data_IF_104936122247
#
_entry.id   IF_104936122247
#
_cell.length_a   1.000
_cell.length_b   1.000
_cell.length_c   1.000
_cell.angle_alpha   90.00
_cell.angle_beta   90.00
_cell.angle_gamma   90.00
#
_symmetry.space_group_name_H-M   'P 1'
#
loop_
_entity.id
_entity.type
_entity.pdbx_description
1 polymer ?
#
# COMPACT_ATOMS: atom_id res chain seq x y z
N UNK A 1 -70.88 -62.69 16.53
CA UNK A 1 -69.89 -61.26 15.34
C UNK A 1 -70.35 -59.90 16.39
N UNK A 2 -69.05 -59.38 15.87
CA UNK A 2 -68.51 -58.17 16.64
C UNK A 2 -68.02 -58.31 17.90
N UNK A 3 -66.60 -57.84 17.99
CA UNK A 3 -66.19 -56.81 17.77
C UNK A 3 -65.16 -56.43 19.01
N UNK A 4 -64.14 -56.06 19.38
CA UNK A 4 -63.29 -55.45 20.26
C UNK A 4 -61.98 -54.70 19.45
N UNK A 5 -62.20 -53.66 18.98
CA UNK A 5 -60.57 -53.61 18.67
C UNK A 5 -59.96 -52.75 19.64
N UNK A 6 -58.59 -53.08 20.33
CA UNK A 6 -58.33 -52.52 21.51
C UNK A 6 -57.43 -51.37 20.93
N UNK A 7 -57.59 -49.80 21.21
CA UNK A 7 -57.06 -48.50 20.82
C UNK A 7 -56.11 -48.64 21.61
N UNK A 8 -55.30 -48.66 20.33
CA UNK A 8 -53.31 -48.23 20.68
C UNK A 8 -53.22 -46.91 20.94
N UNK A 9 -53.11 -46.02 22.66
CA UNK A 9 -53.08 -44.65 22.84
C UNK A 9 -51.67 -44.30 22.37
N UNK A 10 -51.73 -43.00 22.07
CA UNK A 10 -50.49 -42.35 21.72
C UNK A 10 -48.96 -42.73 22.57
N UNK A 11 -48.52 -43.68 21.58
CA UNK A 11 -47.38 -43.53 22.33
C UNK A 11 -46.36 -42.01 22.66
N UNK A 12 -46.37 -42.15 23.65
CA UNK A 12 -45.49 -40.84 24.77
C UNK A 12 -44.30 -41.09 24.42
N UNK A 13 -43.76 -40.25 23.37
CA UNK A 13 -41.81 -39.92 22.98
C UNK A 13 -41.32 -40.30 24.00
N UNK A 14 -40.70 -41.01 24.22
CA UNK A 14 -39.44 -40.82 25.64
C UNK A 14 -38.65 -39.51 25.67
N UNK A 15 -38.36 -38.93 27.04
CA UNK A 15 -38.02 -37.20 26.86
C UNK A 15 -36.50 -37.46 26.89
N UNK A 16 -35.76 -38.71 26.44
CA UNK A 16 -34.17 -38.66 26.06
C UNK A 16 -34.63 -38.10 24.74
N UNK A 17 -35.46 -38.99 23.78
CA UNK A 17 -35.45 -38.19 22.03
C UNK A 17 -36.08 -36.67 22.33
N UNK A 18 -36.86 -36.17 22.73
CA UNK A 18 -36.89 -34.86 23.31
C UNK A 18 -35.82 -33.44 23.53
N UNK A 19 -35.44 -34.68 24.45
CA UNK A 19 -33.99 -33.36 24.68
C UNK A 19 -33.08 -33.67 23.37
N UNK A 20 -32.76 -34.70 22.59
CA UNK A 20 -31.92 -34.60 21.69
C UNK A 20 -32.02 -33.83 20.19
N UNK A 21 -33.61 -33.82 20.06
CA UNK A 21 -34.58 -32.86 19.54
C UNK A 21 -34.27 -31.56 19.58
N UNK A 22 -33.94 -31.22 21.10
CA UNK A 22 -34.24 -29.49 21.66
C UNK A 22 -32.87 -29.34 21.52
N UNK A 23 -31.93 -29.71 21.35
CA UNK A 23 -30.69 -29.43 21.38
C UNK A 23 -30.40 -29.47 20.35
N UNK A 24 -30.78 -30.52 19.33
CA UNK A 24 -29.91 -30.03 17.61
C UNK A 24 -30.89 -28.79 17.32
N UNK A 25 -32.18 -28.43 17.88
CA UNK A 25 -32.98 -27.00 16.99
C UNK A 25 -32.32 -26.06 17.73
N UNK A 26 -31.37 -26.12 18.84
CA UNK A 26 -30.82 -24.98 19.42
C UNK A 26 -29.20 -24.85 18.92
N UNK A 27 -28.69 -25.83 18.43
CA UNK A 27 -27.42 -25.59 17.94
C UNK A 27 -27.80 -25.33 16.26
N UNK A 28 -29.29 -25.71 15.89
CA UNK A 28 -29.24 -25.55 14.23
C UNK A 28 -29.64 -23.43 14.39
N UNK A 29 -30.71 -23.32 15.28
CA UNK A 29 -30.85 -21.95 15.68
C UNK A 29 -29.59 -21.45 16.00
N UNK A 30 -28.57 -21.70 16.78
CA UNK A 30 -27.44 -20.95 16.62
C UNK A 30 -26.57 -21.02 15.48
N UNK A 31 -26.61 -22.07 14.63
CA UNK A 31 -25.83 -22.01 13.08
C UNK A 31 -26.33 -20.86 12.10
N UNK A 32 -27.96 -21.23 12.64
CA UNK A 32 -28.74 -19.75 11.96
C UNK A 32 -28.54 -18.61 11.70
N UNK A 33 -28.27 -17.86 13.48
CA UNK A 33 -28.06 -17.22 14.09
C UNK A 33 -26.35 -16.82 13.56
N UNK A 34 -25.41 -17.21 13.34
CA UNK A 34 -23.95 -17.52 13.19
C UNK A 34 -23.97 -17.09 11.62
N UNK A 35 -25.09 -17.87 10.63
CA UNK A 35 -24.77 -17.45 9.65
C UNK A 35 -25.18 -16.24 9.31
N UNK A 36 -26.41 -15.66 9.83
CA UNK A 36 -27.55 -14.34 9.65
C UNK A 36 -26.43 -13.43 10.22
N UNK A 37 -25.79 -13.54 10.87
CA UNK A 37 -24.60 -12.68 11.32
C UNK A 37 -23.37 -12.56 10.58
N UNK A 38 -23.53 -13.24 9.37
CA UNK A 38 -22.49 -13.55 8.35
C UNK A 38 -22.36 -12.68 7.60
N UNK A 39 -24.15 -11.54 7.95
CA UNK A 39 -23.98 -10.41 6.73
C UNK A 39 -22.48 -9.21 6.98
N UNK A 40 -21.09 -9.71 6.14
CA UNK A 40 -20.37 -8.86 5.89
C UNK A 40 -21.18 -7.14 6.74
N UNK A 41 -20.69 -6.97 7.62
CA UNK A 41 -20.80 -5.49 8.33
C UNK A 41 -20.07 -4.83 7.76
N UNK A 42 -20.20 -4.17 6.96
CA UNK A 42 -19.23 -2.99 6.05
C UNK A 42 -18.75 -2.03 7.20
N UNK A 43 -17.36 -2.37 7.86
CA UNK A 43 -16.88 -1.68 8.56
C UNK A 43 -17.31 -0.19 8.78
N UNK A 44 -17.14 0.84 9.52
CA UNK A 44 -17.45 2.10 9.38
C UNK A 44 -16.50 2.58 7.84
N UNK A 45 -14.64 2.38 8.07
CA UNK A 45 -13.95 2.41 7.22
C UNK A 45 -14.42 2.11 5.80
N UNK A 46 -15.42 1.28 5.46
CA UNK A 46 -15.33 0.60 3.93
C UNK A 46 -16.18 2.31 3.53
N UNK A 47 -17.14 2.34 4.12
CA UNK A 47 -18.44 3.61 4.29
C UNK A 47 -17.48 4.58 4.09
N UNK A 48 -16.28 4.79 4.52
CA UNK A 48 -15.58 6.23 4.59
C UNK A 48 -15.11 6.26 3.17
N UNK A 49 -14.60 4.85 2.57
CA UNK A 49 -13.58 5.04 1.88
C UNK A 49 -14.07 4.75 0.20
N UNK A 50 -15.32 4.86 -0.06
CA UNK A 50 -16.09 4.52 -1.07
C UNK A 50 -16.37 6.51 -1.33
N UNK A 51 -16.93 7.25 -0.64
CA UNK A 51 -17.25 8.78 -0.98
C UNK A 51 -15.42 8.95 -1.26
N UNK A 52 -14.58 8.23 -0.46
CA UNK A 52 -13.04 9.17 -0.77
C UNK A 52 -12.69 9.20 -2.43
N UNK A 53 -12.55 7.88 -2.63
CA UNK A 53 -12.12 7.03 -3.73
C UNK A 53 -13.27 7.74 -4.86
N UNK A 54 -14.16 7.80 -4.79
CA UNK A 54 -15.62 8.79 -5.65
C UNK A 54 -14.66 10.12 -6.02
N UNK A 55 -15.06 11.14 -4.34
CA UNK A 55 -13.99 12.36 -4.85
C UNK A 55 -13.12 12.52 -5.69
N UNK A 56 -12.03 11.71 -4.94
CA UNK A 56 -10.29 11.18 -5.75
C UNK A 56 -10.74 11.08 -7.29
N UNK A 57 -11.52 10.18 -7.86
CA UNK A 57 -12.01 9.89 -9.42
C UNK A 57 -12.18 11.07 -9.89
N UNK A 58 -13.74 11.77 -9.16
CA UNK A 58 -13.91 12.98 -9.76
C UNK A 58 -13.42 13.95 -9.79
N UNK A 59 -12.43 14.57 -9.06
CA UNK A 59 -10.86 15.14 -9.13
C UNK A 59 -10.08 14.81 -10.24
N UNK A 60 -9.61 13.57 -10.13
CA UNK A 60 -8.47 12.99 -11.02
C UNK A 60 -8.92 13.63 -12.47
N UNK A 61 -10.37 13.30 -12.78
CA UNK A 61 -11.16 13.26 -13.73
C UNK A 61 -11.06 14.97 -14.65
N UNK A 62 -10.92 15.92 -13.57
CA UNK A 62 -11.38 17.49 -14.13
C UNK A 62 -10.19 17.83 -13.82
N UNK A 63 -8.85 17.09 -13.42
CA UNK A 63 -7.55 17.24 -13.05
C UNK A 63 -6.60 16.74 -14.03
N UNK A 64 -6.88 15.78 -14.67
CA UNK A 64 -6.33 14.97 -15.79
C UNK A 64 -5.70 15.77 -16.53
N UNK A 65 -4.44 15.60 -16.86
CA UNK A 65 -3.50 16.54 -17.61
C UNK A 65 -3.83 16.68 -19.12
N UNK A 66 -4.14 18.13 -19.86
CA UNK A 66 -4.28 17.63 -20.87
C UNK A 66 -3.23 18.05 -21.82
N UNK A 67 -2.38 17.23 -22.53
CA UNK A 67 -1.80 17.78 -23.34
C UNK A 67 -2.61 18.44 -24.49
N UNK A 68 -2.69 19.64 -24.62
CA UNK A 68 -2.80 20.52 -25.66
C UNK A 68 -2.02 20.55 -27.10
N UNK A 69 -0.89 20.31 -27.23
CA UNK A 69 0.45 20.57 -27.91
C UNK A 69 0.66 19.24 -28.84
N UNK A 70 0.69 19.39 -30.32
CA UNK A 70 1.09 17.95 -30.53
C UNK A 70 2.86 17.68 -30.12
N UNK A 71 2.48 16.65 -29.26
CA UNK A 71 3.66 16.05 -28.72
C UNK A 71 4.61 15.23 -29.87
N UNK A 72 5.95 15.80 -29.73
CA UNK A 72 6.69 15.20 -30.71
C UNK A 72 6.72 13.49 -30.18
N UNK A 73 7.49 12.96 -30.74
CA UNK A 73 7.52 11.53 -30.59
C UNK A 73 8.87 11.26 -29.64
N UNK A 74 9.56 11.83 -29.56
CA UNK A 74 10.85 12.27 -28.59
C UNK A 74 10.09 12.30 -26.97
N UNK A 75 9.12 13.13 -26.85
CA UNK A 75 8.64 13.72 -25.91
C UNK A 75 8.30 12.46 -25.23
N UNK A 76 6.83 11.68 -26.00
CA UNK A 76 6.40 10.57 -25.96
C UNK A 76 6.96 9.34 -25.34
N UNK A 77 8.44 8.96 -25.95
CA UNK A 77 9.33 8.17 -25.63
C UNK A 77 9.99 8.57 -23.79
N UNK A 78 10.46 9.47 -24.01
CA UNK A 78 10.83 10.12 -22.15
C UNK A 78 9.69 10.10 -21.10
N UNK A 79 8.33 10.57 -21.47
CA UNK A 79 7.20 10.50 -20.95
C UNK A 79 7.35 8.93 -20.19
N UNK A 80 7.07 7.81 -21.60
CA UNK A 80 6.95 6.35 -21.15
C UNK A 80 7.94 5.93 -20.29
N UNK A 81 9.18 6.21 -20.59
CA UNK A 81 10.62 6.05 -20.03
C UNK A 81 10.44 5.83 -18.42
N UNK A 82 10.61 7.66 -18.31
CA UNK A 82 10.51 8.45 -17.14
C UNK A 82 9.33 7.82 -16.37
N UNK A 83 8.17 7.97 -16.39
CA UNK A 83 7.20 7.18 -15.67
C UNK A 83 6.98 5.80 -15.34
N UNK A 84 7.56 4.83 -16.40
CA UNK A 84 7.70 3.32 -15.73
C UNK A 84 9.51 3.20 -14.64
N UNK A 85 10.25 3.86 -14.90
CA UNK A 85 11.47 4.25 -13.96
C UNK A 85 10.93 4.58 -12.92
N UNK A 86 9.97 5.40 -12.74
CA UNK A 86 10.05 6.60 -11.64
C UNK A 86 8.46 5.83 -10.66
N UNK A 87 7.69 4.54 -11.45
CA UNK A 87 6.52 3.62 -10.89
C UNK A 87 7.57 2.91 -10.29
N UNK A 88 8.28 1.88 -10.74
CA UNK A 88 8.78 1.05 -10.09
C UNK A 88 9.74 1.29 -9.04
N UNK A 89 10.21 2.47 -8.59
CA UNK A 89 11.17 3.23 -8.02
C UNK A 89 10.26 3.27 -6.93
N UNK A 90 9.01 4.11 -6.77
CA UNK A 90 8.03 4.62 -6.00
C UNK A 90 7.53 3.08 -5.83
N UNK A 91 6.99 1.81 -6.33
CA UNK A 91 6.54 0.45 -6.21
C UNK A 91 7.13 0.33 -4.70
N UNK A 92 8.78 0.15 -5.01
CA UNK A 92 9.55 -0.56 -4.21
C UNK A 92 9.74 0.17 -2.78
N UNK A 93 8.79 1.56 -2.54
CA UNK A 93 8.83 2.10 -1.12
C UNK A 93 8.01 1.86 -0.64
N UNK A 94 6.38 1.82 -1.79
CA UNK A 94 5.10 1.24 -1.09
C UNK A 94 5.16 0.10 -0.47
N UNK A 95 5.58 -0.60 -1.35
CA UNK A 95 5.44 -2.31 -0.54
C UNK A 95 6.34 -2.24 0.33
N UNK A 96 6.79 -1.81 0.93
CA UNK A 96 7.62 -1.76 2.39
C UNK A 96 6.50 -1.26 3.17
N UNK A 97 5.67 -0.53 3.01
CA UNK A 97 4.75 -0.07 4.07
C UNK A 97 4.32 -0.97 4.65
N UNK A 98 3.36 -2.16 4.08
CA UNK A 98 2.65 -2.86 4.92
C UNK A 98 3.29 -4.04 5.25
N UNK A 99 4.38 -4.66 5.16
CA UNK A 99 5.23 -5.78 5.29
C UNK A 99 5.98 -5.26 6.20
N UNK A 100 6.98 -4.54 6.01
CA UNK A 100 8.01 -4.11 6.99
C UNK A 100 7.81 -4.08 8.87
N UNK A 101 6.38 -3.76 8.92
CA UNK A 101 6.41 -4.12 10.70
C UNK A 101 6.20 -5.79 10.87
N UNK A 102 5.71 -6.39 10.06
CA UNK A 102 5.43 -7.93 10.18
C UNK A 102 6.48 -8.48 9.89
N UNK A 103 7.25 -8.41 8.82
CA UNK A 103 8.59 -8.33 9.16
C UNK A 103 9.71 -8.65 10.40
N UNK A 104 9.73 -7.39 10.83
CA UNK A 104 10.42 -7.13 11.98
C UNK A 104 9.36 -8.15 13.41
N UNK A 105 8.55 -8.22 13.20
CA UNK A 105 7.22 -9.24 14.17
C UNK A 105 7.81 -10.22 13.98
N UNK A 106 8.10 -10.74 12.92
CA UNK A 106 8.56 -12.73 12.87
C UNK A 106 9.61 -12.63 13.22
N UNK A 107 10.67 -11.94 13.30
CA UNK A 107 12.11 -12.05 13.83
C UNK A 107 12.03 -11.85 15.22
N UNK A 108 10.77 -11.60 15.78
CA UNK A 108 10.56 -11.52 17.31
C UNK A 108 10.79 -10.51 17.92
N UNK A 109 10.98 -9.53 17.07
CA UNK A 109 11.26 -7.81 17.93
C UNK A 109 10.02 -7.46 18.87
N UNK A 110 10.35 -7.02 19.86
CA UNK A 110 9.36 -5.90 20.39
C UNK A 110 8.87 -4.91 19.59
N UNK A 111 7.45 -4.55 20.14
CA UNK A 111 7.08 -2.65 19.65
C UNK A 111 7.85 -1.76 19.89
N UNK A 112 8.49 -2.10 20.65
CA UNK A 112 9.49 -0.88 21.41
C UNK A 112 10.85 -1.09 20.32
N UNK A 113 11.38 -2.01 19.98
CA UNK A 113 12.57 -2.01 19.31
C UNK A 113 11.92 -1.62 17.87
N UNK A 114 11.19 -2.26 17.50
CA UNK A 114 10.38 -2.08 15.93
C UNK A 114 10.48 -0.39 15.91
N UNK A 115 9.28 0.21 17.02
CA UNK A 115 9.25 1.89 17.03
C UNK A 115 10.44 2.49 16.88
N UNK A 116 11.70 2.19 17.38
CA UNK A 116 12.95 2.38 17.34
C UNK A 116 13.53 2.45 15.64
N UNK A 117 13.27 1.06 15.49
CA UNK A 117 13.86 1.03 13.96
C UNK A 117 12.90 1.82 12.84
N UNK A 118 11.91 2.28 13.26
CA UNK A 118 10.96 3.14 12.46
C UNK A 118 11.35 4.61 12.67
N UNK A 119 11.34 4.78 14.17
CA UNK A 119 12.07 6.06 14.21
C UNK A 119 13.26 6.49 13.70
N UNK A 120 14.10 5.78 13.55
CA UNK A 120 15.40 5.70 12.85
C UNK A 120 15.22 5.77 11.30
N UNK A 121 14.42 5.63 11.06
CA UNK A 121 14.48 5.68 9.14
C UNK A 121 13.53 7.14 8.87
N UNK A 122 12.92 7.17 9.55
CA UNK A 122 11.91 8.52 9.49
C UNK A 122 13.31 9.59 10.15
N UNK A 123 13.81 9.60 10.85
CA UNK A 123 14.37 10.47 11.37
C UNK A 123 15.42 10.88 11.06
N UNK A 124 16.09 9.86 9.89
CA UNK A 124 16.85 9.98 8.96
C UNK A 124 16.60 10.70 7.19
N UNK A 125 15.35 10.19 7.15
CA UNK A 125 14.46 11.18 6.21
C UNK A 125 14.53 11.95 6.12
N UNK A 126 14.28 12.99 7.39
CA UNK A 126 13.76 14.11 7.96
C UNK A 126 15.29 14.89 7.91
N UNK A 127 16.24 14.60 8.43
CA UNK A 127 17.62 15.34 8.65
C UNK A 127 18.04 15.38 7.15
N UNK A 128 18.20 14.04 6.56
CA UNK A 128 18.60 14.11 4.79
C UNK A 128 17.86 14.31 3.63
N UNK A 129 16.42 14.89 4.11
CA UNK A 129 15.54 15.43 3.83
C UNK A 129 15.88 16.94 3.28
N UNK A 130 16.03 17.75 4.74
CA UNK A 130 16.58 19.19 4.08
C UNK A 130 17.75 19.37 3.36
N UNK A 131 18.78 18.44 3.50
CA UNK A 131 19.74 18.75 2.33
C UNK A 131 19.91 17.90 1.17
N UNK A 132 18.43 17.07 1.16
CA UNK A 132 18.62 16.29 0.10
C UNK A 132 18.80 17.27 -1.64
N UNK A 133 17.84 18.47 -1.53
CA UNK A 133 17.98 19.49 -2.67
C UNK A 133 19.30 19.93 -2.69
N UNK A 134 20.36 20.63 -2.09
CA UNK A 134 21.71 21.20 -2.06
C UNK A 134 22.27 20.35 -2.70
N UNK A 135 22.17 18.82 -1.91
CA UNK A 135 23.10 17.52 -2.36
C UNK A 135 22.85 17.57 -3.54
N UNK A 136 21.76 17.41 -4.87
CA UNK A 136 21.29 17.55 -5.95
C UNK A 136 21.96 18.57 -6.57
N UNK A 137 21.59 19.27 -5.99
CA UNK A 137 22.01 20.46 -7.05
C UNK A 137 24.05 20.74 -6.84
N UNK A 138 24.59 20.28 -5.83
CA UNK A 138 25.90 20.68 -5.69
C UNK A 138 26.69 19.09 -6.25
N UNK A 139 26.24 18.29 -5.86
CA UNK A 139 27.06 17.35 -6.58
C UNK A 139 26.86 16.16 -8.17
N UNK A 140 25.31 17.04 -8.62
CA UNK A 140 24.69 16.77 -9.60
C UNK A 140 23.35 15.71 -9.93
N UNK A 141 22.26 15.85 -10.55
CA UNK A 141 21.08 15.11 -10.63
C UNK A 141 22.04 13.33 -10.94
N UNK A 142 22.54 13.26 -11.60
CA UNK A 142 22.47 11.51 -12.33
C UNK A 142 23.16 11.00 -11.23
N UNK A 143 24.04 11.84 -10.13
CA UNK A 143 25.22 10.94 -9.28
C UNK A 143 24.16 10.55 -8.00
N UNK A 144 23.04 12.14 -7.76
CA UNK A 144 21.90 11.70 -6.33
C UNK A 144 21.19 10.05 -6.97
N UNK A 145 20.44 9.81 -8.54
CA UNK A 145 20.00 8.71 -8.70
C UNK A 145 20.80 7.59 -8.76
N UNK A 146 22.25 7.49 -9.16
CA UNK A 146 22.52 6.45 -8.84
C UNK A 146 22.97 6.00 -7.00
N UNK A 147 22.94 6.94 -6.41
CA UNK A 147 23.30 7.08 -5.18
C UNK A 147 21.98 6.36 -4.35
N UNK A 148 20.59 6.74 -4.55
CA UNK A 148 19.75 6.91 -4.66
C UNK A 148 19.51 4.86 -4.25
N UNK A 149 19.39 4.64 -5.98
CA UNK A 149 19.75 3.06 -5.95
C UNK A 149 20.36 2.72 -5.43
N UNK A 150 21.51 2.41 -5.37
CA UNK A 150 22.30 1.84 -4.39
C UNK A 150 22.13 1.82 -3.04
N UNK A 151 21.77 3.28 -2.27
CA UNK A 151 21.46 2.94 -0.66
C UNK A 151 20.32 2.19 -0.36
N UNK A 152 19.24 2.12 -1.55
CA UNK A 152 18.18 1.42 -1.83
C UNK A 152 18.46 0.23 -1.71
N UNK A 153 19.21 -0.61 -2.34
CA UNK A 153 19.61 -1.72 -2.78
C UNK A 153 19.99 -2.39 -1.28
N UNK A 154 21.05 -1.57 -0.96
CA UNK A 154 21.54 -1.66 0.07
C UNK A 154 20.18 -2.03 1.67
N UNK A 155 19.52 -1.23 1.77
CA UNK A 155 18.14 -1.18 2.59
C UNK A 155 17.23 -2.50 2.60
N UNK A 156 17.26 -2.63 1.58
CA UNK A 156 16.42 -3.95 1.10
C UNK A 156 17.40 -5.32 1.57
N UNK A 157 18.60 -5.39 1.19
CA UNK A 157 19.65 -6.30 1.47
C UNK A 157 19.50 -6.66 3.20
N UNK A 158 19.72 -5.75 3.92
CA UNK A 158 19.67 -5.49 5.12
C UNK A 158 18.58 -6.34 5.88
N UNK A 159 17.48 -6.07 5.25
CA UNK A 159 15.92 -7.30 5.34
C UNK A 159 16.27 -8.47 5.60
N UNK A 160 16.92 -8.94 5.03
CA UNK A 160 17.40 -10.28 4.94
C UNK A 160 17.97 -10.86 5.98
N UNK A 161 18.74 -9.96 6.66
CA UNK A 161 19.25 -10.04 8.23
C UNK A 161 18.53 -10.17 9.35
N UNK A 162 18.19 -10.85 10.10
CA UNK A 162 17.64 -10.74 11.66
C UNK A 162 18.51 -10.11 12.60
N UNK A 163 19.80 -9.24 12.31
CA UNK A 163 20.53 -8.69 12.99
C UNK A 163 20.25 -7.00 13.16
N UNK A 164 19.73 -7.19 14.80
CA UNK A 164 19.39 -5.73 15.22
C UNK A 164 20.49 -4.49 14.20
N UNK A 165 21.24 -4.69 14.86
CA UNK A 165 21.96 -3.22 14.29
C UNK A 165 22.47 -3.29 12.54
N UNK A 166 21.84 -4.48 12.03
CA UNK A 166 22.30 -4.42 10.50
C UNK A 166 20.84 -3.76 9.91
N UNK A 167 19.77 -4.07 10.72
CA UNK A 167 18.04 -3.85 10.55
C UNK A 167 18.30 -2.47 10.71
N UNK A 168 19.09 -1.54 11.28
CA UNK A 168 19.38 -0.35 11.83
C UNK A 168 19.74 0.42 11.06
N UNK A 169 20.84 -0.36 10.74
CA UNK A 169 21.57 0.17 10.02
C UNK A 169 20.93 0.63 8.54
N UNK A 170 19.95 -0.06 7.78
CA UNK A 170 19.33 -0.54 6.88
C UNK A 170 18.12 0.43 6.77
N UNK A 171 17.51 1.00 7.66
CA UNK A 171 16.33 2.02 7.89
C UNK A 171 17.40 3.01 7.91
N UNK A 172 18.25 3.57 8.31
CA UNK A 172 19.23 4.77 8.00
C UNK A 172 18.98 4.97 6.68
N UNK A 173 20.23 4.28 5.75
CA UNK A 173 20.31 4.29 4.60
C UNK A 173 19.22 4.09 3.79
N UNK A 174 17.49 3.47 4.31
CA UNK A 174 16.65 3.57 3.51
C UNK A 174 15.91 4.91 3.64
N UNK A 175 16.14 5.60 5.11
CA UNK A 175 15.77 6.40 4.73
C UNK A 175 16.00 7.95 4.74
N UNK A 176 17.56 7.70 4.08
CA UNK A 176 18.33 8.49 3.05
C UNK A 176 17.86 8.31 1.74
N UNK A 177 18.21 7.25 1.28
CA UNK A 177 17.34 6.76 -0.02
C UNK A 177 15.91 7.51 -0.32
N UNK A 178 14.88 7.07 0.43
CA UNK A 178 13.78 8.13 0.70
C UNK A 178 13.79 9.81 0.40
N UNK A 179 14.62 10.12 1.15
CA UNK A 179 14.69 11.33 1.03
C UNK A 179 15.52 11.89 0.01
N UNK A 180 15.72 11.42 -0.83
CA UNK A 180 16.58 11.63 -2.66
C UNK A 180 15.87 11.03 -3.57
N UNK A 181 14.72 9.71 -3.03
CA UNK A 181 13.91 9.87 -4.56
C UNK A 181 12.68 10.70 -5.03
N UNK A 182 11.93 11.44 -4.48
CA UNK A 182 11.22 12.33 -5.08
C UNK A 182 12.63 13.46 -5.60
N UNK A 183 13.62 14.13 -4.68
CA UNK A 183 13.91 15.83 -5.61
C UNK A 183 14.95 14.98 -6.67
N UNK A 184 15.68 13.68 -6.40
CA UNK A 184 16.05 13.53 -7.74
C UNK A 184 15.56 12.70 -8.79
N UNK A 185 13.96 12.44 -8.87
CA UNK A 185 13.24 12.26 -10.28
C UNK A 185 13.25 13.04 -10.44
N UNK A 186 12.46 14.25 -10.01
CA UNK A 186 12.34 15.78 -10.35
C UNK A 186 13.18 16.44 -10.91
N UNK A 187 14.51 16.31 -10.56
CA UNK A 187 15.56 16.88 -11.39
C UNK A 187 15.85 16.40 -12.50
N UNK A 188 15.59 15.00 -12.51
CA UNK A 188 16.13 14.51 -13.69
C UNK A 188 15.02 14.83 -14.65
N UNK A 189 13.85 15.30 -14.36
CA UNK A 189 12.63 15.45 -15.82
C UNK A 189 12.85 16.80 -16.02
N UNK A 190 13.01 17.41 -15.24
CA UNK A 190 13.54 19.28 -15.43
C UNK A 190 14.73 19.11 -15.86
N UNK A 191 15.57 18.74 -15.83
CA UNK A 191 16.72 18.46 -16.54
C UNK A 191 16.68 17.73 -18.18
N UNK A 192 15.80 17.05 -18.05
CA UNK A 192 15.23 16.54 -19.87
C UNK A 192 14.53 17.57 -20.32
N UNK A 193 13.84 18.06 -19.78
CA UNK A 193 13.14 19.17 -20.41
C UNK A 193 13.42 20.25 -20.26
N UNK A 194 14.35 20.79 -19.79
CA UNK A 194 15.56 21.84 -20.03
C UNK A 194 16.52 21.65 -21.40
N UNK A 195 16.88 20.33 -21.44
CA UNK A 195 17.77 19.65 -22.32
C UNK A 195 16.90 19.47 -23.72
N UNK A 196 15.88 19.44 -24.08
CA UNK A 196 15.12 19.54 -25.36
C UNK A 196 14.03 20.71 -25.77
N UNK A 197 14.78 22.22 -24.73
CA UNK A 197 13.40 23.16 -24.39
C UNK A 197 12.13 23.23 -24.45
N UNK A 198 11.80 22.00 -23.90
CA UNK A 198 10.13 21.66 -24.06
C UNK A 198 9.47 23.40 -23.07
N UNK A 199 8.14 23.55 -23.45
CA UNK A 199 7.36 24.09 -23.07
C UNK A 199 6.78 24.42 -21.39
N UNK A 200 6.80 25.02 -20.52
CA UNK A 200 6.47 25.12 -19.42
C UNK A 200 4.80 24.21 -19.29
N UNK A 201 4.03 24.81 -19.97
CA UNK A 201 3.09 23.65 -19.79
C UNK A 201 3.00 22.17 -20.12
N UNK A 202 3.83 21.58 -20.81
CA UNK A 202 4.29 20.33 -20.82
C UNK A 202 5.16 20.00 -19.29
N UNK A 203 5.90 20.53 -18.92
CA UNK A 203 6.70 20.56 -17.43
C UNK A 203 5.48 20.04 -16.72
N UNK A 204 4.69 21.00 -16.27
CA UNK A 204 3.50 20.75 -15.16
C UNK A 204 2.58 19.56 -15.92
N UNK A 205 2.54 19.39 -16.79
CA UNK A 205 1.75 18.53 -17.43
C UNK A 205 2.51 16.80 -17.14
N UNK A 206 4.04 16.91 -16.64
CA UNK A 206 4.73 15.88 -16.28
C UNK A 206 4.56 15.40 -14.67
N UNK A 207 4.76 16.74 -14.04
CA UNK A 207 4.52 16.73 -12.78
C UNK A 207 3.47 16.43 -12.23
N UNK A 208 1.91 16.61 -12.88
CA UNK A 208 0.94 16.21 -12.57
C UNK A 208 0.63 14.67 -12.80
N UNK A 209 1.26 13.83 -13.55
CA UNK A 209 1.65 12.73 -14.57
C UNK A 209 1.85 12.00 -13.05
N UNK A 210 3.52 12.38 -13.07
CA UNK A 210 4.63 11.92 -12.15
C UNK A 210 4.07 11.30 -10.57
N UNK A 211 2.99 12.54 -9.85
CA UNK A 211 2.31 12.53 -8.62
C UNK A 211 1.03 11.42 -8.81
N UNK A 212 0.25 11.25 -9.99
CA UNK A 212 -0.89 10.59 -10.52
C UNK A 212 -0.38 8.95 -10.28
N UNK A 213 0.63 8.83 -11.13
CA UNK A 213 1.39 7.27 -11.09
C UNK A 213 1.54 7.21 -9.69
N UNK A 214 2.44 7.73 -9.07
CA UNK A 214 2.87 7.26 -8.03
C UNK A 214 1.08 7.15 -6.89
N UNK A 215 0.88 8.21 -6.58
CA UNK A 215 -0.93 7.70 -5.86
C UNK A 215 -1.33 6.51 -6.66
N UNK A 216 -1.42 6.11 -7.56
CA UNK A 216 -1.66 5.23 -8.42
C UNK A 216 -0.88 3.90 -7.61
N UNK A 217 -0.06 3.53 -7.81
CA UNK A 217 1.30 2.30 -7.44
C UNK A 217 0.80 2.44 -5.75
N UNK A 218 1.05 3.31 -5.04
CA UNK A 218 0.70 3.30 -3.97
C UNK A 218 -0.54 2.76 -2.85
N UNK A 219 -1.64 2.81 -4.19
CA UNK A 219 -2.80 2.95 -3.69
C UNK A 219 -3.00 0.71 -4.23
N UNK A 220 -1.75 0.59 -5.78
CA UNK A 220 -1.74 -1.15 -5.41
C UNK A 220 -1.09 -1.50 -4.87
N UNK A 221 0.00 -1.20 -4.35
CA UNK A 221 0.88 -1.74 -3.16
C UNK A 221 0.17 -2.05 -1.84
N UNK A 222 -0.59 -1.15 -1.30
CA UNK A 222 -1.55 -1.09 -0.58
C UNK A 222 -2.24 -2.19 -0.35
N UNK A 223 -2.87 -2.82 -1.57
CA UNK A 223 -3.61 -3.84 -1.69
C UNK A 223 -3.08 -5.07 -1.92
N UNK A 224 -1.83 -5.28 -2.26
CA UNK A 224 -1.09 -6.54 -2.72
C UNK A 224 -0.57 -6.74 -1.27
#
# INVERSE_FOLDING_TARGET
>A
KARQLHAVGPHAVPPALQQSSEEAAADALGAAQVEVTGFKEWTFYQYSLVPMIMLAAVVAFYTMPQADDQLSEEFKTHRWTFNLVWAIAVAADWLQGPYVYALYASYGYSDTDISGLFVAGFGASLVFGMFAGATADAFGRKRCAIVYCILYIVSCMTKHSSWYPMLFAGRITGGVATSLLFTTFECWMIAEHRRHDYGHALLRYMFSLMYLVNYLVAASMGIL
#
